data_IF_831393486888
#
_entry.id   IF_831393486888
#
_cell.length_a   1.000
_cell.length_b   1.000
_cell.length_c   1.000
_cell.angle_alpha   90.00
_cell.angle_beta   90.00
_cell.angle_gamma   90.00
#
_symmetry.space_group_name_H-M   'P 1'
#
loop_
_entity.id
_entity.type
_entity.pdbx_description
1 polymer ?
#
# COMPACT_ATOMS: atom_id res chain seq x y z
N UNK A 1 -51.06 2.79 -6.53
CA UNK A 1 -50.00 3.56 -6.31
C UNK A 1 -48.72 2.74 -5.53
N UNK A 2 -48.87 1.55 -4.98
CA UNK A 2 -47.59 1.18 -4.90
C UNK A 2 -46.62 1.15 -5.84
N UNK A 3 -46.80 0.94 -6.85
CA UNK A 3 -45.66 0.65 -7.92
C UNK A 3 -44.98 1.63 -8.20
N UNK A 4 -45.47 3.21 -7.76
CA UNK A 4 -45.02 4.56 -8.46
C UNK A 4 -43.96 4.59 -6.64
N UNK A 5 -44.31 4.06 -5.79
CA UNK A 5 -43.31 4.20 -4.75
C UNK A 5 -42.32 3.09 -4.80
N UNK A 6 -42.58 1.99 -5.18
CA UNK A 6 -41.03 1.43 -5.33
C UNK A 6 -40.28 1.75 -6.52
N UNK A 7 -40.71 2.25 -7.65
CA UNK A 7 -40.07 2.94 -8.91
C UNK A 7 -38.91 3.95 -7.94
N UNK A 8 -39.54 4.84 -7.11
CA UNK A 8 -39.04 5.97 -6.25
C UNK A 8 -37.94 5.32 -5.41
N UNK A 9 -38.17 4.49 -5.05
CA UNK A 9 -37.34 3.86 -3.85
C UNK A 9 -35.97 3.15 -4.43
N UNK A 10 -36.25 2.60 -5.75
CA UNK A 10 -35.14 1.91 -6.75
C UNK A 10 -33.73 2.89 -6.61
N UNK A 11 -34.83 4.18 -7.96
CA UNK A 11 -33.62 5.32 -7.94
C UNK A 11 -32.94 6.19 -6.84
N UNK A 12 -33.88 6.11 -5.52
CA UNK A 12 -32.97 6.65 -4.18
C UNK A 12 -31.77 6.03 -3.92
N UNK A 13 -32.14 4.80 -4.24
CA UNK A 13 -31.03 3.68 -3.80
C UNK A 13 -29.43 3.65 -4.87
N UNK A 14 -29.62 4.32 -5.84
CA UNK A 14 -28.75 4.27 -7.03
C UNK A 14 -27.22 5.29 -6.82
N UNK A 15 -27.86 5.98 -5.56
CA UNK A 15 -26.11 6.81 -5.09
C UNK A 15 -25.45 5.96 -4.65
N UNK A 16 -26.10 5.25 -3.57
CA UNK A 16 -25.33 4.40 -2.50
C UNK A 16 -24.51 3.09 -3.16
N UNK A 17 -24.80 2.41 -4.40
CA UNK A 17 -24.25 1.70 -5.24
C UNK A 17 -22.86 2.13 -6.08
N UNK A 18 -22.27 3.79 -5.70
CA UNK A 18 -21.85 4.59 -6.29
C UNK A 18 -20.27 4.24 -5.75
N UNK A 19 -20.22 3.60 -4.70
CA UNK A 19 -19.16 3.46 -3.98
C UNK A 19 -18.23 2.58 -5.11
N UNK A 20 -16.87 3.38 -5.17
CA UNK A 20 -15.62 3.29 -6.37
C UNK A 20 -16.03 3.70 -7.74
N UNK A 21 -16.46 5.01 -7.44
CA UNK A 21 -15.81 5.77 -8.60
C UNK A 21 -14.66 6.94 -8.72
N UNK A 22 -13.69 6.75 -7.56
CA UNK A 22 -12.75 7.00 -7.73
C UNK A 22 -11.72 6.38 -8.92
N UNK A 23 -12.25 7.29 -10.34
CA UNK A 23 -11.27 6.77 -10.98
C UNK A 23 -9.34 6.87 -10.29
N UNK A 24 -9.19 6.29 -10.96
CA UNK A 24 -7.71 6.41 -10.35
C UNK A 24 -7.04 7.40 -11.26
N UNK A 25 -6.60 8.72 -9.94
CA UNK A 25 -5.90 9.91 -10.27
C UNK A 25 -4.97 9.05 -11.77
N UNK A 26 -4.95 10.27 -13.03
CA UNK A 26 -4.45 9.45 -14.13
C UNK A 26 -3.38 8.94 -14.21
N UNK A 27 -3.27 7.74 -14.22
CA UNK A 27 -2.21 7.15 -14.95
C UNK A 27 -1.14 7.57 -15.75
N UNK A 28 -0.48 8.98 -15.29
CA UNK A 28 -0.13 9.48 -16.94
C UNK A 28 0.47 11.08 -16.51
N UNK A 29 -0.41 11.33 -15.00
CA UNK A 29 -0.34 12.92 -14.70
C UNK A 29 1.32 13.15 -14.68
N UNK A 30 1.82 13.81 -15.30
CA UNK A 30 3.10 13.68 -15.34
C UNK A 30 4.69 13.48 -16.42
N UNK A 31 5.37 13.98 -16.43
CA UNK A 31 6.43 13.85 -17.44
C UNK A 31 6.71 12.18 -17.76
N UNK A 32 6.92 12.00 -19.22
CA UNK A 32 7.07 10.49 -19.01
C UNK A 32 8.56 9.89 -18.71
N UNK A 33 8.45 8.79 -17.98
CA UNK A 33 9.83 8.39 -17.23
C UNK A 33 11.68 8.24 -17.95
N UNK A 34 10.61 7.98 -19.35
CA UNK A 34 12.08 8.29 -20.71
C UNK A 34 12.21 9.64 -21.07
N UNK A 35 11.95 10.35 -20.88
CA UNK A 35 11.86 12.06 -20.89
C UNK A 35 13.25 12.14 -20.11
N UNK A 36 14.17 12.12 -21.07
CA UNK A 36 15.63 13.04 -20.21
C UNK A 36 15.47 14.50 -19.99
N UNK A 37 14.77 15.55 -20.51
CA UNK A 37 14.32 16.67 -20.43
C UNK A 37 13.34 16.77 -18.82
N UNK A 38 12.87 16.04 -18.54
CA UNK A 38 11.59 16.08 -17.38
C UNK A 38 12.58 16.87 -16.13
N UNK A 39 11.77 17.59 -15.50
CA UNK A 39 12.36 18.74 -14.26
C UNK A 39 12.38 17.23 -13.33
N UNK A 40 13.81 17.19 -12.34
CA UNK A 40 13.78 16.44 -11.92
C UNK A 40 14.26 16.71 -10.34
N UNK A 41 13.91 16.83 -8.94
CA UNK A 41 14.24 17.17 -7.77
C UNK A 41 15.77 16.61 -7.67
N UNK A 42 16.63 17.80 -7.15
CA UNK A 42 17.95 17.57 -6.73
C UNK A 42 17.91 16.24 -5.88
N UNK A 43 19.10 15.40 -6.27
CA UNK A 43 19.27 13.59 -5.56
C UNK A 43 19.74 14.60 -3.99
N UNK A 44 18.94 14.24 -2.88
CA UNK A 44 19.29 14.79 -1.27
C UNK A 44 20.23 13.46 -0.58
N UNK A 45 21.23 12.96 -0.16
CA UNK A 45 21.80 12.23 0.55
C UNK A 45 21.16 12.49 2.00
N UNK A 46 20.75 11.44 2.42
CA UNK A 46 20.27 11.07 3.92
C UNK A 46 20.81 9.85 4.26
N UNK A 47 21.58 9.95 5.30
CA UNK A 47 22.47 8.70 6.12
C UNK A 47 21.36 7.97 6.75
N UNK A 48 20.85 6.81 6.27
CA UNK A 48 20.78 5.37 6.59
C UNK A 48 20.91 5.03 8.34
N UNK A 49 22.11 5.49 8.17
CA UNK A 49 22.56 5.19 9.62
C UNK A 49 22.62 6.24 10.61
N UNK A 50 22.39 7.51 10.50
CA UNK A 50 22.61 8.83 11.10
C UNK A 50 22.74 8.91 12.48
N UNK A 51 21.22 8.34 12.47
CA UNK A 51 20.86 8.14 14.01
C UNK A 51 20.95 6.30 14.60
N UNK A 52 21.56 5.46 13.77
CA UNK A 52 21.93 4.27 14.28
C UNK A 52 22.69 4.14 15.44
N UNK A 53 22.42 3.65 16.73
CA UNK A 53 22.91 3.77 17.99
C UNK A 53 23.95 2.07 17.42
N UNK A 54 25.08 2.31 17.93
CA UNK A 54 26.04 1.18 17.91
C UNK A 54 25.79 0.31 19.47
N UNK A 55 24.56 -1.03 18.65
CA UNK A 55 24.76 -1.61 19.99
C UNK A 55 25.76 -2.68 20.11
N UNK A 56 26.48 -2.91 20.86
CA UNK A 56 26.69 -4.29 21.56
C UNK A 56 26.45 -5.66 21.21
N UNK A 57 27.21 -6.29 20.26
CA UNK A 57 26.92 -8.10 19.50
C UNK A 57 26.48 -8.53 21.36
N UNK A 58 25.44 -8.85 21.87
CA UNK A 58 24.90 -9.88 22.24
C UNK A 58 25.18 -11.07 21.82
N UNK A 59 25.58 -11.79 23.12
CA UNK A 59 24.66 -13.39 22.26
C UNK A 59 23.77 -13.58 21.48
N UNK A 60 23.64 -14.80 20.30
CA UNK A 60 22.46 -14.49 19.68
C UNK A 60 21.31 -15.66 20.01
N UNK A 61 20.29 -15.29 19.85
CA UNK A 61 19.22 -16.58 20.17
C UNK A 61 19.78 -17.55 19.56
N UNK A 62 19.61 -18.50 19.84
CA UNK A 62 19.62 -20.20 19.58
C UNK A 62 18.75 -20.32 18.10
N UNK A 63 19.15 -19.72 17.00
CA UNK A 63 18.32 -19.88 15.67
C UNK A 63 17.81 -21.22 15.52
N UNK A 64 18.30 -22.53 15.69
CA UNK A 64 18.01 -23.47 15.43
C UNK A 64 16.33 -24.03 15.93
N UNK A 65 16.34 -23.63 17.35
CA UNK A 65 15.52 -23.90 18.07
C UNK A 65 14.22 -23.09 17.37
N UNK A 66 14.33 -21.71 16.98
CA UNK A 66 13.50 -20.81 16.71
C UNK A 66 12.95 -21.48 15.40
N UNK A 67 14.35 -22.00 14.49
CA UNK A 67 12.99 -22.22 13.31
C UNK A 67 12.85 -23.89 13.26
N UNK A 68 13.06 -25.09 14.61
CA UNK A 68 12.32 -26.08 14.74
C UNK A 68 10.55 -25.62 15.21
N UNK A 69 10.84 -24.81 15.80
CA UNK A 69 8.99 -24.35 15.99
C UNK A 69 8.07 -24.15 15.10
N UNK A 70 8.87 -23.61 14.29
CA UNK A 70 8.04 -22.99 13.15
C UNK A 70 8.36 -23.87 11.88
N UNK A 71 8.77 -24.40 11.47
CA UNK A 71 9.28 -26.14 10.54
C UNK A 71 8.43 -26.73 10.64
N UNK A 72 7.50 -27.31 9.58
CA UNK A 72 6.75 -27.60 8.99
C UNK A 72 6.88 -29.34 9.78
N UNK A 73 6.05 -29.86 10.40
CA UNK A 73 6.71 -31.19 10.93
C UNK A 73 6.24 -32.35 10.03
N UNK A 74 7.18 -33.23 9.92
CA UNK A 74 6.75 -34.72 9.28
C UNK A 74 5.35 -35.31 9.58
N UNK A 75 4.77 -35.27 8.77
CA UNK A 75 3.35 -35.73 9.02
C UNK A 75 3.40 -37.69 9.56
#
# INVERSE_FOLDING_TARGET
MPFRLFVLAILAATPILGGCRELPEPIGVGAHPADADAPVSRARYRSVTGDMRDYRIVTPKPWGQSNEQVAPQRK
#
